data_IF_449868734874
#
_entry.id   IF_449868734874
#
_cell.length_a   1.000
_cell.length_b   1.000
_cell.length_c   1.000
_cell.angle_alpha   90.00
_cell.angle_beta   90.00
_cell.angle_gamma   90.00
#
_symmetry.space_group_name_H-M   'P 1'
#
loop_
_entity.id
_entity.type
_entity.pdbx_description
1 polymer ?
#
# COMPACT_ATOMS: atom_id res chain seq x y z
N UNK A 1 -28.72 7.10 -86.04
CA UNK A 1 -28.16 7.48 -85.34
C UNK A 1 -27.81 8.02 -83.87
N UNK A 2 -27.95 7.11 -83.02
CA UNK A 2 -27.92 8.00 -81.63
C UNK A 2 -27.75 6.93 -80.48
N UNK A 3 -26.57 7.49 -80.02
CA UNK A 3 -25.77 6.63 -79.11
C UNK A 3 -26.33 7.05 -77.82
N UNK A 4 -26.74 5.97 -76.65
CA UNK A 4 -27.16 6.23 -74.91
C UNK A 4 -25.84 6.08 -74.36
N UNK A 5 -25.83 6.87 -73.45
CA UNK A 5 -24.90 6.89 -72.52
C UNK A 5 -25.34 6.05 -71.50
N UNK A 6 -24.67 4.70 -71.25
CA UNK A 6 -24.44 4.14 -69.71
C UNK A 6 -24.41 4.69 -68.78
N UNK A 7 -24.70 4.93 -67.63
CA UNK A 7 -25.02 5.38 -66.36
C UNK A 7 -24.51 4.29 -65.13
N UNK A 8 -23.33 4.14 -65.29
CA UNK A 8 -22.81 3.11 -64.26
C UNK A 8 -23.23 3.98 -62.61
N UNK A 9 -24.14 3.00 -61.95
CA UNK A 9 -24.39 3.20 -60.78
C UNK A 9 -23.44 2.69 -59.51
N UNK A 10 -22.59 3.12 -59.00
CA UNK A 10 -21.70 2.70 -57.86
C UNK A 10 -22.82 2.65 -56.74
N UNK A 11 -22.93 1.64 -56.14
CA UNK A 11 -23.55 1.49 -54.89
C UNK A 11 -22.22 1.84 -54.14
N UNK A 12 -21.98 2.65 -52.87
CA UNK A 12 -20.80 2.50 -51.84
C UNK A 12 -22.07 1.78 -51.12
N UNK A 13 -21.66 0.49 -50.74
CA UNK A 13 -21.79 -0.21 -49.78
C UNK A 13 -20.97 0.62 -48.65
N UNK A 14 -21.50 0.78 -47.47
CA UNK A 14 -20.57 1.53 -46.28
C UNK A 14 -20.93 0.29 -45.51
N UNK A 15 -19.94 -0.32 -44.97
CA UNK A 15 -19.91 -1.07 -43.70
C UNK A 15 -19.49 -0.45 -42.72
N UNK A 16 -20.23 0.00 -41.53
CA UNK A 16 -20.64 0.58 -40.56
C UNK A 16 -20.09 -0.56 -39.66
N UNK A 17 -18.48 -0.64 -39.05
CA UNK A 17 -17.81 -1.68 -38.40
C UNK A 17 -18.61 -0.92 -36.49
N UNK A 18 -19.47 -1.68 -36.22
CA UNK A 18 -19.90 -1.20 -34.77
C UNK A 18 -18.66 -1.67 -34.48
N UNK A 19 -17.68 -0.88 -33.57
CA UNK A 19 -16.81 -1.35 -32.69
C UNK A 19 -17.62 -1.81 -31.13
N UNK A 20 -17.73 -3.39 -30.65
CA UNK A 20 -18.25 -3.59 -29.55
C UNK A 20 -16.87 -3.19 -28.19
N UNK A 21 -17.18 -2.15 -28.06
CA UNK A 21 -16.26 -1.52 -26.59
C UNK A 21 -16.53 -2.84 -25.51
N UNK A 22 -15.57 -3.57 -25.37
CA UNK A 22 -16.06 -4.68 -24.10
C UNK A 22 -15.45 -3.78 -22.66
N UNK A 23 -16.52 -3.78 -21.84
CA UNK A 23 -16.03 -3.60 -20.73
C UNK A 23 -14.66 -3.55 -20.30
N UNK A 24 -13.18 -2.76 -19.89
CA UNK A 24 -11.99 -3.40 -19.56
C UNK A 24 -12.80 -2.94 -18.11
N UNK A 25 -12.49 -4.61 -17.49
CA UNK A 25 -12.66 -5.10 -16.28
C UNK A 25 -11.05 -4.94 -15.43
N UNK A 26 -10.61 -3.76 -14.78
CA UNK A 26 -9.43 -3.26 -14.34
C UNK A 26 -8.92 -4.64 -13.55
N UNK A 27 -7.82 -4.49 -13.57
CA UNK A 27 -7.02 -6.24 -13.23
C UNK A 27 -7.11 -5.64 -11.76
N UNK A 28 -7.37 -5.91 -10.83
CA UNK A 28 -7.06 -6.07 -9.05
C UNK A 28 -5.46 -5.35 -9.05
N UNK A 29 -5.40 -4.41 -7.78
CA UNK A 29 -4.18 -3.50 -7.89
C UNK A 29 -3.74 -4.41 -7.23
N UNK A 30 -2.21 -4.94 -7.64
CA UNK A 30 -1.28 -5.39 -6.94
C UNK A 30 -0.95 -4.99 -5.15
N UNK A 31 -1.41 -6.05 -4.18
CA UNK A 31 -0.82 -5.43 -2.95
C UNK A 31 0.53 -6.61 -2.48
N UNK A 32 1.46 -6.25 -1.33
CA UNK A 32 1.95 -7.36 -0.93
C UNK A 32 1.50 -8.79 -0.92
N UNK A 33 2.29 -9.33 -0.56
CA UNK A 33 2.02 -11.14 -0.11
C UNK A 33 3.02 -11.44 0.83
N UNK A 34 2.33 -12.45 1.48
CA UNK A 34 3.15 -13.48 2.03
C UNK A 34 4.00 -14.31 1.13
N UNK A 35 5.46 -13.83 1.56
CA UNK A 35 6.97 -14.00 0.82
C UNK A 35 7.37 -13.27 0.20
N UNK A 36 6.65 -12.12 0.06
CA UNK A 36 7.66 -11.11 0.01
C UNK A 36 8.63 -10.37 0.33
N UNK A 37 9.38 -9.78 -0.17
CA UNK A 37 10.52 -9.51 0.67
C UNK A 37 10.78 -8.17 0.53
N UNK A 38 10.48 -7.28 2.02
CA UNK A 38 11.01 -6.09 2.12
C UNK A 38 12.70 -5.77 2.61
N UNK A 39 13.06 -4.85 1.53
CA UNK A 39 14.61 -4.90 1.80
C UNK A 39 15.03 -3.92 2.47
N UNK A 40 16.08 -3.97 3.84
CA UNK A 40 16.11 -3.03 4.57
C UNK A 40 16.31 -1.28 4.02
N UNK A 41 15.82 -0.48 4.58
CA UNK A 41 15.45 0.55 4.08
C UNK A 41 16.16 1.64 4.93
N UNK A 42 16.76 3.15 4.38
CA UNK A 42 17.20 4.01 4.90
C UNK A 42 16.21 5.23 4.97
N UNK A 43 16.09 5.81 5.99
CA UNK A 43 14.75 6.52 6.04
C UNK A 43 15.36 8.13 6.88
N UNK A 44 13.95 8.74 7.00
CA UNK A 44 14.01 9.97 8.17
C UNK A 44 13.13 9.31 9.29
N UNK A 45 13.11 10.04 10.47
CA UNK A 45 12.46 9.83 11.66
C UNK A 45 11.54 11.09 11.67
N UNK A 46 10.48 11.31 12.24
CA UNK A 46 9.20 12.34 12.32
C UNK A 46 9.72 13.61 12.62
N UNK A 47 11.26 13.50 13.50
CA UNK A 47 12.11 14.87 13.81
C UNK A 47 13.00 15.39 12.82
N UNK A 48 13.71 14.56 12.03
CA UNK A 48 14.26 14.70 10.70
C UNK A 48 15.53 14.22 10.71
N UNK A 49 15.66 13.06 12.05
CA UNK A 49 16.81 12.15 12.53
C UNK A 49 16.90 11.21 11.11
N UNK A 50 18.11 10.51 10.35
CA UNK A 50 18.11 9.69 9.48
C UNK A 50 18.16 8.63 10.50
N UNK A 51 17.10 7.38 9.92
CA UNK A 51 17.13 6.34 10.97
C UNK A 51 17.40 4.76 9.60
N UNK A 52 17.92 3.92 9.96
CA UNK A 52 17.82 2.75 8.99
C UNK A 52 16.72 1.79 9.59
N UNK A 53 15.91 1.29 8.94
CA UNK A 53 15.07 0.21 8.92
C UNK A 53 15.67 -1.33 8.78
N UNK A 54 15.83 -2.08 9.14
CA UNK A 54 16.59 -3.77 8.84
C UNK A 54 15.96 -4.61 9.73
N UNK A 55 16.47 -6.02 8.90
CA UNK A 55 15.59 -7.10 9.66
C UNK A 55 16.43 -8.21 10.06
N UNK A 56 17.42 -7.77 11.26
CA UNK A 56 18.58 -8.91 11.88
C UNK A 56 17.79 -10.16 11.90
N UNK A 57 18.61 -10.87 11.90
CA UNK A 57 18.87 -12.47 12.52
C UNK A 57 17.89 -12.43 13.81
N UNK A 58 16.85 -13.48 13.57
CA UNK A 58 16.43 -13.60 15.35
C UNK A 58 15.13 -12.90 15.40
N UNK A 59 14.97 -11.83 14.85
CA UNK A 59 14.03 -10.32 15.16
C UNK A 59 13.16 -10.69 14.08
N UNK A 60 11.82 -10.17 14.62
CA UNK A 60 10.81 -9.95 13.91
C UNK A 60 10.62 -8.94 13.96
N UNK A 61 9.61 -7.81 12.94
CA UNK A 61 9.38 -6.53 12.94
C UNK A 61 7.79 -6.15 12.68
N UNK A 62 6.68 -5.93 12.91
CA UNK A 62 5.79 -5.38 12.52
C UNK A 62 5.80 -3.82 11.88
N UNK A 63 5.97 -3.79 10.77
CA UNK A 63 5.60 -2.37 9.73
C UNK A 63 4.60 -2.04 9.94
N UNK A 64 3.84 -0.50 10.45
CA UNK A 64 2.33 -0.20 10.48
C UNK A 64 2.74 1.36 8.86
N UNK A 65 1.78 0.56 7.83
CA UNK A 65 2.09 1.76 6.73
C UNK A 65 0.54 2.58 6.86
N UNK A 66 0.89 4.00 7.03
CA UNK A 66 -0.45 5.04 6.70
C UNK A 66 -0.49 6.05 6.44
N UNK A 67 -1.28 7.15 5.98
CA UNK A 67 -1.50 7.97 4.85
C UNK A 67 -2.03 9.08 6.50
N UNK A 68 -1.52 10.42 6.59
CA UNK A 68 -2.18 11.42 7.52
C UNK A 68 -3.40 11.72 7.43
N UNK A 69 -3.71 11.76 6.09
CA UNK A 69 -5.43 12.28 5.84
C UNK A 69 -6.10 11.24 5.62
N UNK A 70 -6.20 9.75 6.15
CA UNK A 70 -6.49 8.54 6.01
C UNK A 70 -7.48 8.27 7.33
N UNK A 71 -8.89 8.73 7.27
CA UNK A 71 -10.05 7.81 7.77
C UNK A 71 -9.83 6.82 9.00
N UNK A 72 -9.63 6.09 7.71
CA UNK A 72 -9.27 4.21 8.16
C UNK A 72 -8.17 3.69 9.20
N UNK A 73 -6.94 4.94 8.76
CA UNK A 73 -5.86 4.40 9.40
C UNK A 73 -5.87 5.12 11.00
N UNK A 74 -6.84 6.45 11.28
CA UNK A 74 -7.31 7.38 12.33
C UNK A 74 -7.89 6.03 12.96
N UNK A 75 -9.06 5.57 12.61
CA UNK A 75 -9.56 4.31 13.30
C UNK A 75 -8.58 3.51 14.10
N UNK A 76 -7.57 2.92 13.17
CA UNK A 76 -6.64 1.90 13.65
C UNK A 76 -5.30 2.17 14.14
N UNK A 77 -4.50 3.50 14.62
CA UNK A 77 -3.71 4.08 15.40
C UNK A 77 -4.39 3.60 16.74
N UNK A 78 -5.35 4.12 17.36
CA UNK A 78 -5.49 3.48 18.89
C UNK A 78 -5.28 1.91 19.22
N UNK A 79 -5.81 0.66 18.14
CA UNK A 79 -5.79 -0.13 17.85
C UNK A 79 -4.28 -0.87 17.79
N UNK A 80 -3.26 0.07 17.24
CA UNK A 80 -2.10 -0.16 17.10
C UNK A 80 -0.95 0.46 18.19
N UNK A 81 -1.51 1.40 18.88
CA UNK A 81 -1.23 1.91 19.98
C UNK A 81 -1.17 0.63 21.37
N UNK A 82 -2.34 0.05 20.99
CA UNK A 82 -2.59 -1.06 22.32
C UNK A 82 -2.08 -2.30 21.77
N UNK A 83 -1.95 -2.53 20.68
CA UNK A 83 -1.01 -3.72 20.18
C UNK A 83 0.67 -3.51 20.68
N UNK A 84 0.85 -2.06 20.75
CA UNK A 84 2.58 -1.80 20.86
C UNK A 84 2.69 -2.03 22.10
N UNK A 85 1.64 -1.25 23.01
CA UNK A 85 2.30 -1.49 24.50
C UNK A 85 2.05 -3.29 24.42
N UNK A 86 1.25 -4.00 24.20
CA UNK A 86 1.19 -5.12 24.80
C UNK A 86 2.35 -5.96 23.90
N UNK A 87 3.19 -6.10 23.18
CA UNK A 87 4.10 -6.71 22.26
C UNK A 87 4.72 -7.51 23.27
N UNK A 88 4.66 -8.81 22.39
CA UNK A 88 6.25 -9.37 23.34
C UNK A 88 7.45 -8.97 23.40
N UNK A 89 8.31 -9.35 24.09
CA UNK A 89 9.36 -8.63 23.80
C UNK A 89 10.49 -9.29 22.52
N UNK A 90 10.97 -8.25 22.15
CA UNK A 90 11.71 -8.53 20.67
C UNK A 90 11.49 -8.65 19.56
N UNK A 91 9.78 -8.12 20.05
CA UNK A 91 8.72 -7.75 18.96
C UNK A 91 9.19 -5.90 18.52
N UNK A 92 9.59 -5.52 17.40
CA UNK A 92 10.38 -4.34 16.62
C UNK A 92 8.31 -3.69 15.68
N UNK A 93 8.49 -2.71 16.01
CA UNK A 93 7.22 -2.14 15.78
C UNK A 93 7.83 -0.52 15.19
N UNK A 94 7.60 -0.46 13.61
CA UNK A 94 7.67 0.68 13.31
C UNK A 94 6.51 0.74 12.29
N UNK A 95 5.62 2.60 12.57
CA UNK A 95 5.19 2.93 11.64
C UNK A 95 5.83 3.48 10.36
N UNK A 96 5.50 3.69 9.17
CA UNK A 96 6.14 4.00 8.27
C UNK A 96 4.90 5.30 7.80
N UNK A 97 5.22 6.23 7.54
CA UNK A 97 3.88 7.60 7.14
C UNK A 97 3.96 7.28 5.62
N UNK A 98 3.17 7.38 4.46
CA UNK A 98 3.59 7.36 3.22
C UNK A 98 3.36 8.45 2.60
N UNK A 99 2.63 9.74 2.97
CA UNK A 99 2.35 10.67 2.61
C UNK A 99 3.19 12.23 3.56
N UNK A 100 3.08 13.40 2.98
CA UNK A 100 3.79 14.18 3.95
C UNK A 100 2.56 14.69 4.31
N UNK A 101 2.74 14.85 5.61
CA UNK A 101 2.00 15.46 6.79
C UNK A 101 1.25 16.74 7.08
N UNK A 102 0.06 17.37 7.23
CA UNK A 102 0.23 18.60 7.15
C UNK A 102 0.90 18.94 8.82
N UNK A 103 0.71 20.38 8.48
CA UNK A 103 0.86 21.28 10.00
C UNK A 103 0.26 20.78 11.01
N UNK A 104 1.03 20.14 12.10
CA UNK A 104 0.00 20.38 13.64
C UNK A 104 -0.43 19.02 13.00
N UNK A 105 -0.36 18.22 12.52
CA UNK A 105 -0.96 16.92 12.25
C UNK A 105 -0.31 15.55 13.40
N UNK A 106 0.58 15.75 14.11
CA UNK A 106 1.71 15.28 15.05
C UNK A 106 0.96 15.82 16.65
N UNK A 107 0.14 16.68 16.58
CA UNK A 107 -0.39 16.88 17.73
C UNK A 107 -2.04 16.95 17.98
N UNK A 108 -2.71 16.46 16.71
CA UNK A 108 -3.41 15.88 16.94
C UNK A 108 -4.30 14.06 17.07
N UNK A 109 -3.23 13.42 16.31
CA UNK A 109 -2.95 12.17 16.86
C UNK A 109 -2.29 11.30 18.02
N UNK A 110 -2.14 10.95 18.83
CA UNK A 110 -1.54 10.27 19.94
C UNK A 110 -0.84 8.92 19.49
N UNK A 111 0.48 8.76 18.83
CA UNK A 111 0.65 7.81 18.36
C UNK A 111 2.09 7.54 19.07
N UNK A 112 1.86 5.87 19.95
CA UNK A 112 2.54 5.85 20.90
C UNK A 112 4.00 5.49 20.35
N UNK A 113 4.35 4.26 19.47
CA UNK A 113 4.81 3.76 18.59
C UNK A 113 5.94 4.39 17.43
N UNK A 114 7.54 4.08 16.97
CA UNK A 114 8.27 4.69 16.84
C UNK A 114 7.40 5.33 15.06
N UNK A 115 7.93 6.28 14.48
CA UNK A 115 7.49 6.62 13.21
C UNK A 115 9.03 6.78 12.16
N UNK A 116 8.67 6.87 10.98
CA UNK A 116 9.41 7.22 10.18
C UNK A 116 8.78 7.61 8.60
N UNK A 117 9.23 7.84 8.02
CA UNK A 117 8.98 8.46 6.36
C UNK A 117 9.16 7.49 6.00
N UNK A 118 8.47 7.41 4.75
CA UNK A 118 8.65 6.04 3.63
C UNK A 118 9.91 6.63 3.05
N UNK A 119 10.61 6.00 2.65
CA UNK A 119 11.54 6.19 1.69
C UNK A 119 11.62 6.96 0.30
N UNK A 120 9.95 7.09 -0.24
CA UNK A 120 9.90 7.72 -1.44
C UNK A 120 8.72 6.54 -2.17
N UNK A 121 8.14 7.47 -3.10
CA UNK A 121 7.36 6.45 -4.50
C UNK A 121 7.89 4.99 -4.73
N UNK A 122 9.18 5.21 -5.01
CA UNK A 122 9.61 4.17 -5.62
C UNK A 122 9.57 2.60 -5.18
N UNK A 123 10.63 3.12 -3.40
CA UNK A 123 9.61 1.90 -2.42
C UNK A 123 8.41 1.40 -2.53
N UNK A 124 7.67 2.36 -2.11
CA UNK A 124 6.32 1.67 -2.03
C UNK A 124 5.56 1.05 -3.23
N UNK A 125 6.45 1.45 -4.14
CA UNK A 125 6.21 0.74 -6.17
C UNK A 125 6.34 -0.30 -5.57
N UNK A 126 7.82 -0.64 -5.38
CA UNK A 126 8.32 -1.91 -5.51
C UNK A 126 8.10 -2.96 -4.46
N UNK A 127 7.55 -2.46 -3.67
CA UNK A 127 6.58 -3.48 -2.33
C UNK A 127 5.31 -3.57 -3.01
N UNK A 128 4.83 -2.98 -4.00
CA UNK A 128 2.96 -2.96 -4.42
C UNK A 128 2.22 -2.41 -3.47
N UNK A 129 2.88 -1.22 -2.26
CA UNK A 129 2.16 -0.46 -1.07
C UNK A 129 1.52 0.05 -2.17
N UNK A 130 0.54 0.27 -2.13
CA UNK A 130 -0.51 1.50 -2.62
C UNK A 130 -1.91 1.50 -1.69
N UNK A 131 -2.36 1.24 -0.71
CA UNK A 131 -3.51 1.12 -0.03
C UNK A 131 -2.83 1.37 1.55
N UNK A 132 -3.87 2.09 2.45
CA UNK A 132 -3.40 1.63 3.69
C UNK A 132 -5.19 2.28 4.53
N UNK A 133 -5.00 1.95 5.60
CA UNK A 133 -3.85 0.96 6.06
C UNK A 133 -3.03 -0.31 6.34
N UNK A 134 -1.92 -0.58 6.64
CA UNK A 134 -1.68 -2.02 5.95
C UNK A 134 -0.64 -2.22 7.16
N UNK A 135 -0.80 -3.17 7.73
CA UNK A 135 0.05 -4.32 8.76
C UNK A 135 0.80 -4.94 8.04
N UNK A 136 2.25 -5.39 8.52
CA UNK A 136 3.36 -6.41 7.62
C UNK A 136 3.90 -6.96 8.81
N UNK A 137 3.75 -8.43 9.27
CA UNK A 137 4.65 -8.92 10.16
C UNK A 137 5.74 -9.54 9.01
N UNK A 138 7.09 -9.09 9.52
CA UNK A 138 8.25 -8.87 8.95
C UNK A 138 9.48 -10.35 9.54
N UNK A 139 9.89 -11.12 9.40
CA UNK A 139 10.74 -11.59 10.20
C UNK A 139 12.43 -11.30 9.43
N UNK A 140 13.31 -12.22 9.87
CA UNK A 140 14.66 -11.99 9.47
C UNK A 140 15.00 -11.38 7.89
N UNK A 141 16.06 -11.13 7.41
CA UNK A 141 15.90 -10.79 6.05
C UNK A 141 14.94 -10.38 5.40
N UNK A 142 13.39 -9.47 5.99
CA UNK A 142 12.43 -8.72 5.68
C UNK A 142 11.14 -9.80 4.62
N UNK A 143 11.32 -10.97 5.19
CA UNK A 143 9.61 -11.85 4.50
C UNK A 143 9.06 -11.22 5.10
N UNK A 144 8.07 -11.14 4.63
CA UNK A 144 6.48 -10.94 5.14
C UNK A 144 5.90 -12.43 5.33
N UNK A 145 5.79 -12.30 6.32
CA UNK A 145 5.26 -13.66 7.36
C UNK A 145 3.75 -13.80 7.40
N UNK A 146 3.26 -12.72 7.67
CA UNK A 146 2.07 -11.88 7.79
C UNK A 146 1.46 -10.52 7.46
N UNK A 147 0.29 -10.39 6.86
CA UNK A 147 -0.03 -9.03 6.45
C UNK A 147 -1.65 -8.58 6.95
N UNK A 148 -2.07 -7.47 7.06
CA UNK A 148 -3.32 -7.28 7.25
C UNK A 148 -3.36 -5.70 6.69
N UNK A 149 -4.68 -5.39 5.66
CA UNK A 149 -4.94 -4.51 4.63
C UNK A 149 -6.57 -4.05 5.02
N UNK A 150 -6.46 -3.04 5.28
CA UNK A 150 -7.77 -1.89 5.66
C UNK A 150 -7.89 -2.14 7.11
N UNK A 151 -8.90 -2.03 7.82
CA UNK A 151 -9.53 -2.11 9.07
C UNK A 151 -9.81 -3.40 9.36
N UNK A 152 -9.38 -3.82 10.45
CA UNK A 152 -8.56 -4.94 11.11
C UNK A 152 -9.35 -5.06 12.78
N UNK A 153 -9.91 -6.28 12.65
CA UNK A 153 -10.42 -6.54 14.33
C UNK A 153 -9.55 -6.66 15.36
N UNK A 154 -9.63 -6.60 16.35
CA UNK A 154 -8.56 -6.92 17.17
C UNK A 154 -7.95 -8.07 17.48
N UNK A 155 -8.67 -9.55 16.98
CA UNK A 155 -8.43 -11.24 17.07
C UNK A 155 -7.05 -10.66 15.93
N UNK A 156 -7.44 -10.46 15.08
CA UNK A 156 -6.86 -10.57 13.86
C UNK A 156 -5.13 -9.53 13.40
N UNK A 157 -5.09 -8.50 14.41
CA UNK A 157 -4.39 -7.72 14.91
C UNK A 157 -3.18 -8.44 15.57
N UNK A 158 -4.03 -8.89 16.81
CA UNK A 158 -2.86 -9.61 17.83
C UNK A 158 -2.43 -10.67 17.23
N UNK A 159 -3.01 -11.49 15.69
CA UNK A 159 -1.85 -12.47 15.43
C UNK A 159 -0.73 -11.58 14.31
N UNK A 160 -0.78 -10.51 14.09
CA UNK A 160 0.23 -9.76 13.48
C UNK A 160 1.01 -9.92 14.19
N UNK A 161 0.49 -9.23 15.72
CA UNK A 161 1.52 -8.47 17.16
C UNK A 161 2.11 -9.64 17.45
N UNK A 162 1.80 -11.35 17.49
CA UNK A 162 2.49 -12.51 18.44
C UNK A 162 3.79 -12.64 17.57
N UNK A 163 5.26 -12.81 19.14
CA UNK A 163 6.51 -13.51 18.73
C UNK A 163 6.45 -14.16 17.67
#
# INVERSE_FOLDING_TARGET
>A
MTRLPFRARWAVLTFALLALAAPVVAAPQPAPSKGDVVPDFETTRIDGQPQRVGFPKGSKTVLLFFLSGCPSCHKMIPEWNRAYERRPEGLEVVGVIMDQEPPGFWQTLSITFPVVRAPGRQFLRNLNINRAPLALRVTEGGTIEDLTLGVTDPIRLGEIFKP
#
